data_IF_817149038336
#
_entry.id   IF_817149038336
#
_cell.length_a   1.000
_cell.length_b   1.000
_cell.length_c   1.000
_cell.angle_alpha   90.00
_cell.angle_beta   90.00
_cell.angle_gamma   90.00
#
_symmetry.space_group_name_H-M   'P 1'
#
loop_
_entity.id
_entity.type
_entity.pdbx_description
1 polymer ?
#
# COMPACT_ATOMS: atom_id res chain seq x y z
N UNK A 1 37.57 32.96 38.87
CA UNK A 1 36.64 32.75 38.99
C UNK A 1 35.18 33.63 38.06
N UNK A 2 34.65 33.00 36.80
CA UNK A 2 34.38 31.81 36.21
C UNK A 2 34.42 32.06 35.12
N UNK A 3 35.07 31.16 33.97
CA UNK A 3 35.20 31.29 32.83
C UNK A 3 33.94 30.53 32.06
N UNK A 4 32.63 31.02 31.67
CA UNK A 4 31.77 30.69 31.40
C UNK A 4 31.92 30.09 29.51
N UNK A 5 31.61 29.07 29.77
CA UNK A 5 32.19 28.04 28.68
C UNK A 5 30.52 27.95 27.86
N UNK A 6 30.44 28.77 26.91
CA UNK A 6 28.90 28.73 26.18
C UNK A 6 29.16 27.36 25.45
N UNK A 7 28.36 25.97 25.76
CA UNK A 7 28.37 25.00 25.03
C UNK A 7 27.70 24.97 24.11
N UNK A 8 27.62 25.55 22.87
CA UNK A 8 26.78 25.59 21.46
C UNK A 8 26.63 24.19 21.32
N UNK A 9 25.94 23.46 21.64
CA UNK A 9 25.05 22.40 21.05
C UNK A 9 24.39 22.30 19.88
N UNK A 10 25.39 21.45 18.75
CA UNK A 10 25.27 21.09 17.34
C UNK A 10 24.09 20.02 17.34
N UNK A 11 22.93 20.54 17.53
CA UNK A 11 22.05 19.57 16.96
C UNK A 11 22.03 18.89 15.70
N UNK A 12 22.80 17.86 15.11
CA UNK A 12 23.08 17.14 14.13
C UNK A 12 21.55 16.10 13.97
N UNK A 13 21.08 16.95 12.88
CA UNK A 13 19.48 16.42 12.34
C UNK A 13 19.91 15.46 11.66
N UNK A 14 19.92 14.18 11.60
CA UNK A 14 20.29 13.08 10.55
C UNK A 14 19.37 13.05 9.88
N UNK A 15 18.96 13.27 8.81
CA UNK A 15 18.01 13.46 7.61
C UNK A 15 18.31 12.30 7.20
N UNK A 16 17.41 10.95 7.35
CA UNK A 16 17.52 9.34 6.75
C UNK A 16 16.22 10.04 5.58
N UNK A 17 16.85 10.14 4.51
CA UNK A 17 16.30 9.93 3.23
C UNK A 17 16.21 8.54 3.26
N UNK A 18 14.79 7.55 2.98
CA UNK A 18 14.76 6.56 2.65
C UNK A 18 14.68 6.45 1.22
N UNK A 19 16.11 6.80 0.43
CA UNK A 19 16.44 6.49 -0.71
C UNK A 19 16.00 5.27 -2.08
N UNK A 20 15.27 4.29 -1.26
CA UNK A 20 14.90 3.63 -1.71
C UNK A 20 13.31 3.41 -2.60
N UNK A 21 12.39 4.54 -1.96
CA UNK A 21 11.07 4.94 -2.29
C UNK A 21 11.16 5.16 -3.43
N UNK A 22 10.77 4.09 -4.82
CA UNK A 22 10.16 5.36 -6.21
C UNK A 22 8.69 5.85 -6.27
N UNK A 23 8.20 5.32 -5.84
CA UNK A 23 6.54 6.16 -5.30
C UNK A 23 5.72 5.44 -4.16
N UNK A 24 5.20 5.95 -3.62
CA UNK A 24 3.95 5.84 -2.32
C UNK A 24 2.80 6.48 -2.82
N UNK A 25 2.07 6.06 -2.86
CA UNK A 25 0.66 6.68 -2.83
C UNK A 25 -0.54 5.61 -1.84
N UNK A 26 -1.18 6.37 -1.63
CA UNK A 26 -2.81 6.01 -0.66
C UNK A 26 -3.98 6.61 -1.22
N UNK A 27 -5.16 5.68 -1.76
CA UNK A 27 -6.29 6.30 -2.01
C UNK A 27 -7.08 6.23 -0.88
N UNK A 28 -8.03 6.96 -0.66
CA UNK A 28 -8.52 6.74 1.22
C UNK A 28 -10.13 6.89 0.69
N UNK A 29 -10.93 6.36 0.98
CA UNK A 29 -12.43 5.97 1.42
C UNK A 29 -12.98 6.64 1.72
N UNK A 30 -13.71 7.63 1.96
CA UNK A 30 -15.04 8.35 2.70
C UNK A 30 -15.77 7.48 3.27
N UNK A 31 -15.84 7.80 4.33
CA UNK A 31 -16.70 7.15 5.78
C UNK A 31 -16.00 5.33 5.48
N UNK A 32 -15.30 5.13 5.53
CA UNK A 32 -14.10 3.53 5.49
C UNK A 32 -14.99 2.74 4.47
N UNK A 33 -15.89 3.17 3.16
CA UNK A 33 -15.99 2.73 2.56
C UNK A 33 -15.98 2.21 0.68
N UNK A 34 -15.57 1.50 0.61
CA UNK A 34 -14.89 1.55 -0.54
C UNK A 34 -16.32 0.59 -1.81
N UNK A 35 -16.82 1.58 -2.35
CA UNK A 35 -17.95 1.02 -3.49
C UNK A 35 -16.73 0.21 -4.33
N UNK A 36 -17.74 -0.36 -5.11
CA UNK A 36 -17.28 -1.77 -6.33
C UNK A 36 -16.77 -0.97 -7.28
N UNK A 37 -17.78 0.41 -7.45
CA UNK A 37 -17.65 1.26 -8.71
C UNK A 37 -16.39 1.86 -8.72
N UNK A 38 -15.78 2.31 -7.43
CA UNK A 38 -15.14 3.28 -7.30
C UNK A 38 -13.34 3.21 -6.61
N UNK A 39 -12.71 2.20 -8.63
CA UNK A 39 -11.67 2.37 -8.60
C UNK A 39 -10.70 3.32 -8.04
N UNK A 40 -9.74 2.44 -7.21
CA UNK A 40 -8.46 3.32 -7.21
C UNK A 40 -7.08 3.18 -8.05
N UNK A 41 -7.17 4.69 -9.00
CA UNK A 41 -5.81 4.89 -9.93
C UNK A 41 -4.74 5.43 -9.37
N UNK A 42 -3.83 4.87 -9.46
CA UNK A 42 -1.87 5.32 -9.56
C UNK A 42 -1.76 5.71 -10.61
N UNK A 43 -1.11 7.04 -10.68
CA UNK A 43 -0.56 7.51 -12.09
C UNK A 43 1.23 7.55 -11.33
N UNK A 44 1.97 7.16 -12.22
CA UNK A 44 3.69 6.86 -11.33
C UNK A 44 4.42 7.62 -12.66
N UNK A 45 5.59 7.74 -12.62
CA UNK A 45 6.57 7.85 -13.60
C UNK A 45 7.95 7.45 -13.43
N UNK A 46 8.39 6.56 -14.27
CA UNK A 46 9.40 5.70 -13.92
C UNK A 46 10.47 6.00 -15.04
N UNK A 47 11.53 6.63 -14.18
CA UNK A 47 12.99 7.06 -14.81
C UNK A 47 14.56 6.45 -15.14
N UNK A 48 13.61 5.60 -13.95
CA UNK A 48 15.18 4.62 -13.76
C UNK A 48 14.80 2.80 -14.35
N UNK A 49 15.22 2.34 -15.41
CA UNK A 49 14.66 1.20 -16.45
C UNK A 49 15.95 -0.06 -16.02
N UNK A 50 17.34 0.33 -15.14
CA UNK A 50 18.00 -0.75 -14.10
C UNK A 50 17.76 -1.10 -12.98
N UNK A 51 17.64 -0.54 -12.24
CA UNK A 51 17.00 -1.01 -11.10
C UNK A 51 15.87 -2.09 -10.65
N UNK A 52 15.73 -2.93 -9.93
CA UNK A 52 15.04 -4.09 -9.34
C UNK A 52 14.05 -3.41 -8.36
N UNK A 53 12.57 -3.52 -8.58
CA UNK A 53 12.11 -2.98 -7.83
C UNK A 53 10.49 -3.73 -7.19
N UNK A 54 10.76 -3.70 -5.88
CA UNK A 54 9.26 -4.77 -5.18
C UNK A 54 8.23 -3.37 -5.43
N UNK A 55 6.66 -3.86 -6.06
CA UNK A 55 5.76 -3.59 -6.60
C UNK A 55 4.53 -4.13 -4.95
N UNK A 56 4.02 -2.86 -4.27
CA UNK A 56 3.32 -3.52 -3.12
C UNK A 56 2.25 -2.77 -3.19
N UNK A 57 0.83 -3.87 -2.90
CA UNK A 57 -0.48 -3.64 -2.54
C UNK A 57 -0.59 -3.37 -0.66
N UNK A 58 -0.99 -2.01 -0.81
CA UNK A 58 -1.34 -1.95 1.02
C UNK A 58 -2.73 -1.89 1.33
N UNK A 59 -2.99 -2.00 2.28
CA UNK A 59 -4.13 -2.31 2.58
C UNK A 59 -4.42 -1.83 3.79
N UNK A 60 -5.02 -0.62 4.55
CA UNK A 60 -5.74 -0.20 5.20
C UNK A 60 -7.17 -0.18 6.07
N UNK A 61 -7.54 -1.54 6.94
CA UNK A 61 -8.63 -1.84 7.06
C UNK A 61 -8.42 -1.59 8.87
N UNK A 62 -10.16 -1.37 9.23
CA UNK A 62 -10.33 -1.45 10.69
C UNK A 62 -10.53 -2.85 11.11
N UNK A 63 -10.46 -2.99 12.18
CA UNK A 63 -10.60 -4.42 13.23
C UNK A 63 -11.93 -5.03 12.76
N UNK A 64 -13.11 -3.72 12.55
CA UNK A 64 -14.34 -4.74 12.37
C UNK A 64 -14.39 -4.69 10.84
N UNK A 65 -13.35 -5.25 10.38
CA UNK A 65 -13.46 -5.98 8.47
C UNK A 65 -13.89 -6.98 8.84
N UNK A 66 -15.25 -7.77 8.15
CA UNK A 66 -15.85 -8.62 8.17
C UNK A 66 -15.04 -10.26 8.10
N UNK A 67 -14.22 -9.77 6.92
CA UNK A 67 -13.48 -10.54 6.26
C UNK A 67 -12.10 -11.27 6.06
N UNK A 68 -11.93 -12.51 6.40
CA UNK A 68 -10.49 -13.21 5.92
C UNK A 68 -9.53 -12.51 5.34
N UNK A 69 -10.16 -11.94 4.48
CA UNK A 69 -9.14 -12.01 2.71
C UNK A 69 -10.12 -10.87 1.98
N UNK A 70 -9.60 -10.29 1.01
CA UNK A 70 -10.04 -9.37 0.30
C UNK A 70 -9.66 -9.56 -1.28
N UNK A 71 -10.34 -10.13 -2.41
CA UNK A 71 -10.24 -10.30 -3.59
C UNK A 71 -10.39 -8.59 -4.13
N UNK A 72 -9.15 -8.76 -5.16
CA UNK A 72 -9.13 -7.59 -5.96
C UNK A 72 -8.54 -7.70 -7.50
N UNK A 73 -9.99 -6.83 -8.29
CA UNK A 73 -8.86 -6.67 -9.93
C UNK A 73 -8.03 -5.59 -10.09
N UNK A 74 -6.95 -6.16 -10.42
CA UNK A 74 -5.43 -5.06 -10.71
C UNK A 74 -5.79 -4.77 -12.49
N UNK A 75 -5.32 -4.10 -13.12
CA UNK A 75 -5.40 -3.72 -14.14
C UNK A 75 -4.31 -2.02 -14.49
N UNK A 76 -3.04 -2.90 -14.88
CA UNK A 76 -1.71 -2.28 -15.45
C UNK A 76 -1.34 -2.70 -16.86
N UNK A 77 -0.04 -3.13 -16.89
CA UNK A 77 0.58 -4.32 -17.83
C UNK A 77 -0.06 -5.34 -18.05
N UNK A 78 -0.59 -5.92 -17.14
CA UNK A 78 -1.37 -6.99 -17.46
C UNK A 78 -2.59 -6.59 -16.56
N UNK A 79 -3.74 -7.90 -16.66
CA UNK A 79 -4.57 -7.60 -15.88
C UNK A 79 -4.67 -8.81 -14.67
N UNK A 80 -4.66 -8.58 -13.78
CA UNK A 80 -4.68 -10.04 -13.00
C UNK A 80 -5.63 -9.96 -12.15
N UNK A 81 -6.08 -11.32 -11.07
CA UNK A 81 -7.19 -11.11 -9.89
C UNK A 81 -6.19 -11.69 -8.49
N UNK A 82 -5.83 -11.01 -7.83
CA UNK A 82 -5.05 -11.23 -6.82
C UNK A 82 -6.02 -11.23 -4.98
N UNK A 83 -5.69 -12.50 -4.07
CA UNK A 83 -6.24 -12.50 -3.05
C UNK A 83 -5.53 -12.17 -1.71
N UNK A 84 -5.78 -11.26 -1.06
CA UNK A 84 -4.88 -10.93 0.05
C UNK A 84 -5.57 -11.63 0.80
N UNK A 85 -4.81 -12.44 1.83
CA UNK A 85 -5.29 -13.02 3.02
C UNK A 85 -4.57 -12.06 4.15
N UNK A 86 -6.19 -11.38 4.88
CA UNK A 86 -5.70 -10.42 5.83
C UNK A 86 -5.65 -10.79 7.45
N UNK A 87 -6.48 -12.07 7.50
CA UNK A 87 -6.31 -12.96 8.85
C UNK A 87 -5.58 -13.55 8.50
N UNK A 88 -5.16 -15.09 9.83
CA UNK A 88 -4.73 -16.31 9.58
C UNK A 88 -6.22 -16.97 10.08
N UNK A 89 -6.22 -18.43 9.86
CA UNK A 89 -7.88 -19.08 10.30
C UNK A 89 -7.69 -19.00 11.63
N UNK A 90 -6.77 -19.03 12.66
CA UNK A 90 -7.62 -18.43 13.97
C UNK A 90 -8.70 -16.95 14.35
N UNK A 91 -8.11 -16.04 13.26
CA UNK A 91 -8.79 -14.69 12.89
C UNK A 91 -7.79 -13.65 12.77
N UNK A 92 -6.61 -13.77 13.64
CA UNK A 92 -5.81 -12.76 14.04
C UNK A 92 -5.05 -11.86 12.39
N UNK A 93 -5.66 -10.93 12.62
CA UNK A 93 -4.68 -9.88 11.46
C UNK A 93 -3.36 -9.88 11.18
N UNK A 94 -2.92 -10.35 9.99
CA UNK A 94 -1.92 -10.39 9.69
C UNK A 94 -0.93 -9.08 9.27
N UNK A 95 -1.86 -7.91 9.52
CA UNK A 95 -1.16 -6.51 9.23
C UNK A 95 -0.35 -5.72 10.47
N UNK A 96 0.27 -4.81 10.69
CA UNK A 96 0.58 -4.08 11.80
C UNK A 96 -0.31 -2.95 11.86
N UNK A 97 -0.32 -2.33 13.07
CA UNK A 97 -1.04 -1.12 13.09
C UNK A 97 -1.64 -1.08 14.66
N UNK A 98 -1.97 0.73 15.34
CA UNK A 98 -1.61 1.18 16.30
C UNK A 98 -3.69 1.31 16.42
N UNK A 99 -4.05 0.66 17.63
CA UNK A 99 -5.62 1.21 17.99
C UNK A 99 -6.58 0.10 16.87
N UNK A 100 -7.24 0.40 16.38
CA UNK A 100 -8.43 0.20 15.74
C UNK A 100 -7.90 -0.10 14.50
N UNK A 101 -6.77 0.31 14.00
CA UNK A 101 -6.22 0.19 12.27
C UNK A 101 -5.29 -0.58 12.22
N UNK A 102 -5.52 -1.60 10.84
CA UNK A 102 -4.70 -2.54 10.66
C UNK A 102 -4.08 -2.01 8.89
N UNK A 103 -2.79 -1.95 8.61
CA UNK A 103 -2.06 -2.23 7.49
C UNK A 103 -1.56 -3.38 7.24
N UNK A 104 -1.93 -4.04 5.73
CA UNK A 104 -1.51 -4.94 5.57
C UNK A 104 -0.72 -4.67 4.46
N UNK A 105 0.85 -5.34 4.01
CA UNK A 105 1.03 -5.08 2.93
C UNK A 105 1.13 -6.37 2.20
N UNK A 106 1.12 -6.50 0.82
CA UNK A 106 1.05 -7.28 -0.35
C UNK A 106 2.53 -7.54 -1.64
N UNK A 107 3.10 -8.02 -1.23
CA UNK A 107 4.49 -8.21 -2.24
C UNK A 107 3.30 -8.57 -3.83
N UNK A 108 2.92 -7.81 -4.95
CA UNK A 108 2.45 -7.98 -5.90
C UNK A 108 3.57 -8.30 -6.84
N UNK A 109 5.11 -7.55 -7.14
CA UNK A 109 5.74 -7.79 -7.92
C UNK A 109 6.95 -7.45 -7.12
N UNK A 110 7.73 -9.14 -6.74
CA UNK A 110 8.78 -8.90 -6.02
C UNK A 110 10.39 -8.23 -6.79
N UNK A 111 10.26 -9.10 -8.21
CA UNK A 111 11.25 -8.58 -8.79
C UNK A 111 11.05 -7.68 -10.46
N UNK A 112 10.50 -6.81 -10.41
CA UNK A 112 9.66 -5.70 -11.55
C UNK A 112 10.78 -4.67 -11.65
N UNK A 113 11.49 -5.15 -12.82
CA UNK A 113 12.37 -4.76 -13.95
C UNK A 113 11.46 -3.89 -15.29
N UNK A 114 11.51 -2.44 -14.89
CA UNK A 114 10.43 -1.33 -15.73
C UNK A 114 11.44 -1.16 -17.03
N UNK A 115 10.90 -2.07 -18.05
CA UNK A 115 11.87 -1.93 -19.72
C UNK A 115 11.59 -0.39 -20.06
N UNK A 116 11.04 0.61 -19.67
CA UNK A 116 11.05 1.79 -20.46
C UNK A 116 10.73 3.16 -19.54
N UNK A 117 11.28 4.16 -19.86
CA UNK A 117 11.23 5.06 -18.94
C UNK A 117 9.40 5.97 -19.51
N UNK A 118 9.09 6.50 -18.53
CA UNK A 118 7.52 7.33 -19.25
C UNK A 118 6.59 7.02 -17.83
N UNK A 119 5.31 7.60 -17.91
CA UNK A 119 4.26 7.25 -17.24
C UNK A 119 3.46 5.76 -17.46
N UNK A 120 3.08 5.30 -16.06
CA UNK A 120 2.66 4.43 -16.54
C UNK A 120 1.34 4.50 -14.78
N UNK A 121 0.06 3.36 -14.96
CA UNK A 121 -0.88 3.56 -14.25
C UNK A 121 -1.33 2.45 -13.81
N UNK A 122 -1.65 1.94 -12.50
CA UNK A 122 -1.84 0.57 -12.00
C UNK A 122 -3.17 1.26 -11.24
N UNK A 123 -4.49 0.31 -11.73
CA UNK A 123 -5.77 0.36 -11.15
C UNK A 123 -6.08 -0.67 -10.25
N UNK A 124 -6.44 -0.58 -8.99
CA UNK A 124 -6.93 -1.49 -8.16
C UNK A 124 -8.61 -1.56 -8.18
N UNK A 125 -9.67 -2.36 -7.97
CA UNK A 125 -10.85 -2.56 -8.06
C UNK A 125 -10.92 -3.91 -6.63
N UNK A 126 -12.03 -4.02 -6.07
CA UNK A 126 -12.85 -4.65 -4.96
C UNK A 126 -13.23 -5.76 -5.81
N UNK A 127 -13.21 -6.88 -5.58
CA UNK A 127 -13.66 -7.77 -6.77
C UNK A 127 -14.37 -9.10 -5.44
N UNK A 128 -15.03 -7.99 -4.43
CA UNK A 128 -15.80 -9.33 -3.40
C UNK A 128 -17.28 -9.29 -3.80
N UNK A 129 -17.39 -10.83 -3.12
CA UNK A 129 -18.74 -11.17 -3.61
C UNK A 129 -19.33 -11.73 -1.84
N UNK A 130 -20.54 -11.85 -1.78
CA UNK A 130 -20.92 -12.52 -0.46
C UNK A 130 -22.06 -13.21 -0.59
N UNK A 131 -22.34 -14.66 -0.53
CA UNK A 131 -23.57 -15.90 -0.32
C UNK A 131 -23.83 -15.71 -1.98
N UNK A 132 -25.01 -15.23 -2.06
CA UNK A 132 -25.43 -15.34 -3.88
C UNK A 132 -25.52 -14.01 -4.74
N UNK A 133 -25.05 -12.97 -4.08
CA UNK A 133 -24.53 -11.45 -4.76
C UNK A 133 -23.32 -11.83 -5.69
N UNK A 134 -23.44 -11.23 -6.86
CA UNK A 134 -22.71 -11.47 -7.63
C UNK A 134 -21.17 -10.60 -7.17
N UNK A 135 -21.66 -9.47 -6.26
CA UNK A 135 -20.65 -8.31 -6.03
C UNK A 135 -20.91 -7.68 -4.78
N UNK A 136 -20.47 -7.72 -3.63
CA UNK A 136 -20.56 -6.43 -2.86
C UNK A 136 -20.84 -5.13 -3.15
N UNK A 137 -21.47 -4.05 -3.35
CA UNK A 137 -21.64 -3.01 -3.39
C UNK A 137 -20.83 -1.90 -2.88
N UNK A 138 -21.18 -2.50 -1.86
CA UNK A 138 -19.93 -1.05 -0.85
C UNK A 138 -19.38 -2.29 0.79
N UNK A 139 -17.91 -2.35 0.20
CA UNK A 139 -16.90 -2.67 1.21
C UNK A 139 -17.14 -1.70 2.49
N UNK A 140 -17.71 -2.26 3.77
CA UNK A 140 -17.25 -1.73 4.80
C UNK A 140 -15.84 -1.63 5.55
N UNK A 141 -15.63 -0.81 6.29
CA UNK A 141 -14.48 -0.81 7.13
C UNK A 141 -12.97 -1.13 6.65
N UNK A 142 -13.07 -0.55 5.02
CA UNK A 142 -11.91 -0.20 4.58
C UNK A 142 -11.45 0.82 4.58
N UNK A 143 -10.34 1.33 4.86
CA UNK A 143 -9.88 2.63 4.93
C UNK A 143 -9.08 3.31 3.95
N UNK A 144 -7.93 2.53 3.10
CA UNK A 144 -7.48 3.14 1.67
C UNK A 144 -6.62 2.20 1.66
N UNK A 145 -6.52 2.12 0.03
CA UNK A 145 -5.56 1.38 -0.73
C UNK A 145 -4.35 1.73 -1.12
N UNK A 146 -3.68 1.05 -1.10
CA UNK A 146 -2.16 1.82 -1.57
C UNK A 146 -1.16 1.22 -2.27
N UNK A 147 -0.10 1.58 -3.33
CA UNK A 147 0.79 1.24 -3.74
C UNK A 147 1.80 1.75 -3.38
N UNK A 148 3.00 0.77 -3.08
CA UNK A 148 4.19 1.03 -3.08
C UNK A 148 5.86 0.66 -4.38
N UNK A 149 6.49 1.19 -4.45
CA UNK A 149 7.15 0.80 -5.43
C UNK A 149 8.17 1.42 -4.98
N UNK A 150 9.38 0.32 -4.30
CA UNK A 150 10.75 0.44 -3.98
C UNK A 150 12.02 -0.37 -4.84
N UNK A 151 12.24 0.19 -5.11
CA UNK A 151 14.08 0.05 -5.28
C UNK A 151 14.26 -1.64 -4.29
N UNK A 152 14.63 -2.83 -5.12
CA UNK A 152 15.59 -3.51 -4.12
C UNK A 152 16.77 -2.70 -3.84
N UNK A 153 17.38 -3.05 -1.92
CA UNK A 153 18.36 -2.69 -2.01
C UNK A 153 19.55 -4.08 -2.28
N UNK A 154 20.22 -3.48 -3.27
CA UNK A 154 21.50 -4.56 -3.38
C UNK A 154 22.21 -5.14 -1.53
#
# INVERSE_FOLDING_TARGET
MMRTLALIGTIVMFISCDSSIVFEEYKSFENQKWNTDSAAFFNYSIMDTTSINTVKIKLRHTIDYEFQNLFLFIEADVVDTVELMLANKEGMWLGSGIGDVREFEFEYQNAKLFGKKGNYYFKIEQAMRYGMAEKIQVLNNVISVGLSIEKQNE
#
